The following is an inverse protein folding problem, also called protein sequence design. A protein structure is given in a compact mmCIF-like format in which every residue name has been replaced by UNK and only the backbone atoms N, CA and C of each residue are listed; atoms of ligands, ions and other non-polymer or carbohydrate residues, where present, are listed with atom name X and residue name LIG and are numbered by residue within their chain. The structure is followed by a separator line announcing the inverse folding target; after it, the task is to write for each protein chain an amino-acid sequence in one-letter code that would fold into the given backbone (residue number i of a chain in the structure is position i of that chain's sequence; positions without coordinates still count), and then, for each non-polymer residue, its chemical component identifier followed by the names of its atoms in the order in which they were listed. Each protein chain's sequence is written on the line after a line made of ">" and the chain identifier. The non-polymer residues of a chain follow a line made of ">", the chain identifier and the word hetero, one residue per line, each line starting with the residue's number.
data_IF_360033987472
#
_entry.id   IF_360033987472
#
_cell.length_a   1.000
_cell.length_b   1.000
_cell.length_c   1.000
_cell.angle_alpha   90.00
_cell.angle_beta   90.00
_cell.angle_gamma   90.00
#
_symmetry.space_group_name_H-M   'P 1'
#
loop_
_entity.id
_entity.type
_entity.pdbx_description
1 polymer ?
#
# COMPACT_ATOMS: atom_id res chain seq x y z
N UNK A 1 15.61 4.32 21.44
CA UNK A 1 15.52 5.62 20.42
C UNK A 1 15.09 7.10 21.27
N UNK A 2 15.27 8.28 20.70
CA UNK A 2 14.97 9.81 21.42
C UNK A 2 13.03 9.30 21.19
N UNK A 3 12.30 9.84 21.71
CA UNK A 3 10.64 10.26 21.07
C UNK A 3 10.99 12.06 21.07
N UNK A 4 11.81 12.40 20.97
CA UNK A 4 12.23 13.71 20.68
C UNK A 4 12.43 14.32 18.91
N UNK A 5 13.94 13.00 18.66
CA UNK A 5 13.83 13.35 17.50
C UNK A 5 13.17 13.00 16.06
N UNK A 6 12.60 11.96 16.49
CA UNK A 6 11.39 12.06 15.31
C UNK A 6 10.49 13.01 14.81
N UNK A 7 9.93 13.67 16.43
CA UNK A 7 8.97 15.07 16.24
C UNK A 7 9.52 16.06 15.55
N UNK A 8 11.32 16.27 16.33
CA UNK A 8 11.52 17.42 15.65
C UNK A 8 12.01 17.24 13.79
N UNK A 9 12.56 15.94 13.41
CA UNK A 9 12.64 15.79 12.05
C UNK A 9 11.26 16.25 11.33
N UNK A 10 9.97 15.69 11.73
CA UNK A 10 9.12 16.04 11.32
C UNK A 10 8.94 17.62 11.03
N UNK A 11 9.01 18.48 12.45
CA UNK A 11 8.52 20.15 12.47
C UNK A 11 9.67 20.55 11.62
N UNK A 12 10.85 19.67 11.75
CA UNK A 12 12.54 20.64 10.68
C UNK A 12 12.17 20.08 8.90
N UNK A 13 11.60 18.89 8.14
CA UNK A 13 11.43 18.45 7.00
C UNK A 13 9.88 19.23 6.56
N UNK A 14 8.91 20.14 7.45
CA UNK A 14 7.27 20.59 6.99
C UNK A 14 7.50 21.60 6.02
N UNK A 15 8.32 22.46 5.35
CA UNK A 15 8.08 23.51 5.15
C UNK A 15 8.85 23.21 3.17
N UNK A 16 9.60 21.53 3.46
CA UNK A 16 9.72 21.12 1.93
C UNK A 16 8.88 21.27 0.98
N UNK A 17 7.77 21.23 1.38
CA UNK A 17 6.25 20.87 0.27
C UNK A 17 5.85 22.46 -0.34
N UNK A 18 6.10 23.85 0.69
CA UNK A 18 6.19 25.08 0.14
C UNK A 18 5.92 25.52 -0.81
N UNK A 19 6.97 25.27 -1.90
CA UNK A 19 7.03 25.79 -3.29
C UNK A 19 6.85 24.55 -4.06
N UNK A 20 6.31 23.84 -3.64
CA UNK A 20 5.51 22.85 -4.52
C UNK A 20 4.82 22.38 -5.64
N UNK A 21 4.00 22.77 -6.85
CA UNK A 21 2.86 22.79 -7.35
C UNK A 21 2.23 21.54 -7.28
N UNK A 22 2.56 20.14 -7.30
CA UNK A 22 2.54 19.28 -7.41
C UNK A 22 1.97 18.49 -6.19
N UNK A 23 1.25 17.25 -6.48
CA UNK A 23 0.45 17.18 -4.82
C UNK A 23 1.88 16.25 -4.61
N UNK A 24 1.94 16.40 -2.84
CA UNK A 24 3.12 16.20 -2.12
C UNK A 24 2.91 15.14 -0.96
N UNK A 25 3.50 14.09 -0.67
CA UNK A 25 3.37 13.29 0.35
C UNK A 25 4.46 13.20 1.01
N UNK A 26 4.54 13.05 2.45
CA UNK A 26 5.63 13.16 3.11
C UNK A 26 5.02 11.80 4.45
N UNK A 27 6.05 11.07 4.53
CA UNK A 27 6.18 10.03 5.91
C UNK A 27 7.11 10.04 6.02
N UNK A 28 7.76 10.32 7.28
CA UNK A 28 8.90 10.55 7.90
C UNK A 28 10.15 11.03 6.89
N UNK A 29 11.34 10.12 6.62
CA UNK A 29 11.82 10.60 5.43
C UNK A 29 11.82 10.61 3.66
N UNK A 30 10.59 9.71 4.12
CA UNK A 30 10.15 9.31 2.34
C UNK A 30 9.13 10.85 2.11
N UNK A 31 9.70 10.83 1.07
CA UNK A 31 8.74 12.26 0.13
C UNK A 31 8.21 11.16 -1.66
N UNK A 32 7.29 11.60 -1.40
CA UNK A 32 6.57 11.51 -2.94
C UNK A 32 6.09 12.62 -3.46
N UNK A 33 6.10 12.96 -4.87
CA UNK A 33 5.87 14.13 -5.77
C UNK A 33 4.89 13.14 -6.71
N UNK A 34 3.79 13.82 -6.72
CA UNK A 34 2.46 13.20 -7.68
C UNK A 34 2.02 13.95 -8.72
N UNK A 35 1.96 14.25 -9.80
CA UNK A 35 1.30 14.78 -10.62
C UNK A 35 0.67 14.26 -12.17
N UNK A 36 -0.79 14.64 -12.20
CA UNK A 36 -1.35 14.05 -13.39
C UNK A 36 -0.87 14.63 -14.59
N UNK A 37 -0.19 13.69 -15.56
CA UNK A 37 0.27 14.41 -16.97
C UNK A 37 -1.22 14.89 -17.93
N UNK A 38 -1.67 15.53 -17.97
CA UNK A 38 -2.71 16.49 -18.74
C UNK A 38 -2.48 17.15 -19.84
N UNK A 39 -1.43 17.73 -19.34
CA UNK A 39 -1.16 19.29 -20.67
C UNK A 39 0.45 19.04 -20.74
N UNK A 40 0.75 19.81 -21.85
CA UNK A 40 2.48 19.77 -22.03
C UNK A 40 2.71 20.40 -21.21
N UNK A 41 2.62 21.01 -20.42
CA UNK A 41 3.68 22.24 -19.62
C UNK A 41 4.26 20.88 -17.88
N UNK A 42 3.21 20.15 -17.77
CA UNK A 42 2.85 19.30 -16.67
C UNK A 42 4.29 18.58 -16.26
N UNK A 43 4.87 18.11 -16.98
CA UNK A 43 6.64 17.99 -17.08
C UNK A 43 7.64 18.55 -16.46
N UNK A 44 7.11 20.43 -17.37
CA UNK A 44 7.83 21.59 -16.61
C UNK A 44 7.91 21.57 -15.47
N UNK A 45 6.20 21.31 -15.17
CA UNK A 45 6.49 22.16 -13.45
C UNK A 45 6.97 20.74 -12.57
N UNK A 46 6.61 19.63 -12.81
CA UNK A 46 7.16 18.33 -12.18
C UNK A 46 8.71 18.44 -11.63
N UNK A 47 9.58 18.85 -13.38
CA UNK A 47 11.20 19.32 -12.60
C UNK A 47 11.27 20.60 -12.34
N UNK A 48 10.23 21.24 -12.63
CA UNK A 48 10.72 22.56 -11.37
C UNK A 48 10.80 22.33 -10.00
N UNK A 49 9.81 21.25 -9.26
CA UNK A 49 8.77 20.78 -8.29
C UNK A 49 10.01 20.10 -7.86
N UNK A 50 10.97 19.47 -8.62
CA UNK A 50 12.31 18.32 -8.36
C UNK A 50 13.29 19.26 -7.68
N UNK A 51 13.39 20.52 -8.83
CA UNK A 51 14.81 21.44 -8.34
C UNK A 51 14.47 22.04 -7.18
N UNK A 52 13.22 22.44 -7.00
CA UNK A 52 12.91 23.04 -5.69
C UNK A 52 13.09 22.42 -4.77
N UNK A 53 13.21 21.09 -4.52
CA UNK A 53 13.35 19.81 -3.17
C UNK A 53 15.15 20.01 -3.50
N UNK A 54 15.67 19.70 -4.62
CA UNK A 54 16.78 19.49 -4.24
C UNK A 54 17.22 21.27 -3.74
N UNK A 55 17.15 22.67 -4.26
CA UNK A 55 17.74 23.60 -3.69
C UNK A 55 17.70 23.64 -2.39
N UNK A 56 16.01 23.03 -1.80
CA UNK A 56 15.51 23.01 -0.43
C UNK A 56 16.59 22.41 0.78
N UNK A 57 17.11 21.03 -0.20
CA UNK A 57 17.37 19.79 0.69
C UNK A 57 19.41 20.79 0.62
N UNK A 58 19.69 21.42 -0.28
CA UNK A 58 21.39 22.03 -0.11
C UNK A 58 20.75 23.37 0.90
N UNK A 59 20.13 23.93 0.91
CA UNK A 59 20.05 24.96 2.19
C UNK A 59 19.93 24.59 3.50
N UNK A 60 19.10 23.88 3.47
CA UNK A 60 19.00 22.68 4.82
C UNK A 60 19.53 21.74 4.96
N UNK A 61 20.59 21.41 4.29
CA UNK A 61 21.64 20.87 4.93
C UNK A 61 21.68 18.96 4.51
N UNK A 62 20.39 18.80 3.98
CA UNK A 62 20.10 17.48 4.12
C UNK A 62 20.51 16.85 2.42
N UNK A 63 20.89 16.00 2.70
CA UNK A 63 21.37 14.98 1.46
C UNK A 63 19.94 13.75 1.07
N UNK A 64 19.72 14.08 -0.10
CA UNK A 64 18.94 12.87 -1.24
C UNK A 64 19.57 11.74 -1.55
N UNK A 65 19.26 10.56 -1.09
CA UNK A 65 19.60 9.30 -1.31
C UNK A 65 19.25 9.06 -2.70
N UNK A 66 20.01 9.22 -4.27
CA UNK A 66 19.25 9.27 -5.48
C UNK A 66 19.52 8.10 -6.30
N UNK A 67 20.02 7.11 -5.28
CA UNK A 67 19.99 5.48 -6.22
C UNK A 67 18.83 4.74 -5.38
N UNK A 68 18.17 5.43 -4.22
CA UNK A 68 16.66 5.02 -4.27
C UNK A 68 15.62 6.13 -4.70
N UNK A 69 15.63 6.73 -5.53
CA UNK A 69 15.04 7.87 -5.81
C UNK A 69 14.56 7.42 -7.07
N UNK A 70 13.17 6.98 -7.93
CA UNK A 70 12.79 6.73 -9.31
C UNK A 70 11.66 7.51 -9.37
N UNK A 71 11.08 7.35 -11.01
CA UNK A 71 10.41 7.57 -11.55
C UNK A 71 9.16 6.50 -11.67
N UNK A 72 8.18 6.25 -11.07
CA UNK A 72 6.79 5.71 -11.43
C UNK A 72 5.44 6.04 -12.11
N UNK A 73 5.75 5.82 -13.77
CA UNK A 73 4.43 6.14 -14.11
C UNK A 73 3.39 4.85 -14.36
N UNK A 74 2.00 5.67 -13.40
CA UNK A 74 1.40 4.99 -13.69
C UNK A 74 0.32 5.16 -14.75
N UNK A 75 -0.28 4.13 -15.54
CA UNK A 75 -0.89 3.72 -16.31
C UNK A 75 -0.18 4.08 -17.49
N UNK A 76 1.01 4.78 -17.87
CA UNK A 76 1.82 4.66 -19.17
C UNK A 76 2.75 4.04 -19.09
N UNK A 77 3.18 3.43 -20.03
CA UNK A 77 4.44 2.60 -19.84
C UNK A 77 5.36 3.83 -20.55
N UNK A 78 6.69 3.98 -19.44
CA UNK A 78 7.25 5.31 -19.91
C UNK A 78 7.93 5.46 -20.94
N UNK A 79 8.11 6.33 -21.56
CA UNK A 79 8.39 5.93 -23.04
C UNK A 79 9.76 7.43 -22.29
N UNK A 80 11.18 7.15 -23.18
CA UNK A 80 11.90 7.94 -23.05
C UNK A 80 12.08 9.23 -22.72
N UNK A 81 10.62 9.92 -23.13
CA UNK A 81 10.61 11.42 -23.00
C UNK A 81 10.03 11.34 -21.58
N UNK A 82 9.91 10.69 -20.58
CA UNK A 82 9.87 11.01 -19.21
C UNK A 82 11.13 10.98 -18.51
N UNK A 83 12.21 11.61 -19.10
CA UNK A 83 13.64 11.57 -18.35
C UNK A 83 13.56 13.00 -17.54
N UNK A 84 13.45 12.97 -16.03
CA UNK A 84 13.82 13.81 -15.32
C UNK A 84 15.07 13.76 -14.21
N UNK A 85 15.66 14.94 -13.84
CA UNK A 85 16.92 15.24 -13.34
C UNK A 85 16.69 15.76 -12.14
N UNK A 86 18.02 15.69 -11.09
CA UNK A 86 18.06 16.37 -10.04
C UNK A 86 19.77 17.25 -10.03
N UNK A 87 19.78 18.06 -9.44
CA UNK A 87 20.71 18.86 -9.54
C UNK A 87 21.46 18.48 -8.22
N UNK A 88 22.20 18.20 -7.49
CA UNK A 88 22.89 18.53 -6.20
C UNK A 88 24.39 18.71 -6.39
N UNK A 89 24.70 19.65 -5.53
CA UNK A 89 26.23 19.86 -5.45
C UNK A 89 27.45 20.33 -6.75
N UNK A 90 26.11 20.59 -7.74
CA UNK A 90 26.45 21.23 -8.98
C UNK A 90 26.70 20.22 -10.03
N UNK A 91 25.99 19.21 -9.82
CA UNK A 91 26.03 17.90 -10.71
C UNK A 91 24.51 17.52 -11.15
N UNK A 92 24.34 17.34 -12.22
CA UNK A 92 23.03 16.50 -12.51
C UNK A 92 22.94 15.11 -12.73
N UNK A 93 21.60 14.60 -12.21
CA UNK A 93 21.66 12.74 -12.11
C UNK A 93 20.31 12.90 -12.53
N UNK A 94 19.92 12.29 -13.71
CA UNK A 94 19.27 11.30 -14.19
C UNK A 94 18.51 10.24 -13.49
N UNK A 95 17.26 10.67 -12.81
CA UNK A 95 16.37 9.33 -12.12
C UNK A 95 16.01 8.38 -12.83
N UNK A 96 16.22 7.49 -12.64
CA UNK A 96 15.59 5.87 -13.24
C UNK A 96 14.13 5.55 -13.33
N UNK A 97 13.82 5.36 -14.24
CA UNK A 97 12.08 4.90 -14.40
C UNK A 97 12.20 3.55 -13.70
N UNK A 98 11.60 3.43 -13.10
CA UNK A 98 11.06 2.21 -12.06
C UNK A 98 9.76 1.51 -13.11
N UNK A 99 9.57 0.26 -12.74
CA UNK A 99 7.92 -0.15 -12.98
C UNK A 99 7.16 -0.80 -11.49
N UNK A 100 7.69 -0.57 -10.42
CA UNK A 100 7.88 -0.61 -8.98
C UNK A 100 8.35 -0.41 -8.12
N UNK A 101 7.49 0.48 -7.01
CA UNK A 101 8.30 0.55 -5.73
C UNK A 101 7.48 0.47 -4.14
N UNK A 102 8.28 -0.15 -3.82
CA UNK A 102 7.84 -0.44 -2.80
C UNK A 102 8.11 0.68 -1.11
N UNK A 103 6.09 0.97 -1.56
CA UNK A 103 5.77 2.22 -0.79
C UNK A 103 4.94 1.68 0.77
N UNK A 104 5.56 2.22 1.91
CA UNK A 104 4.71 2.13 3.15
C UNK A 104 4.59 0.48 3.04
N UNK A 105 5.49 -0.27 2.62
CA UNK A 105 5.24 -1.95 2.66
C UNK A 105 4.41 -2.43 1.57
N UNK A 106 3.59 -1.62 0.70
CA UNK A 106 3.28 -2.12 -0.23
C UNK A 106 4.30 -1.81 -1.40
N UNK A 107 3.94 -2.99 -2.53
CA UNK A 107 4.92 -2.79 -3.81
C UNK A 107 3.52 -3.05 -4.77
N UNK A 108 3.69 -1.19 -5.15
CA UNK A 108 3.44 -0.65 -6.14
C UNK A 108 3.35 -0.95 -7.48
N UNK A 109 2.98 -1.09 -8.53
CA UNK A 109 3.67 -1.49 -9.86
C UNK A 109 2.51 -0.47 -10.69
N UNK A 110 3.45 -0.10 -12.28
CA UNK A 110 2.60 0.86 -12.86
C UNK A 110 1.19 0.27 -13.57
N UNK A 111 1.02 -0.46 -13.59
CA UNK A 111 -0.42 -1.12 -13.80
C UNK A 111 -1.18 -1.34 -12.96
N UNK A 112 -1.01 -1.05 -11.68
CA UNK A 112 -1.83 -1.21 -10.50
C UNK A 112 -2.47 -2.37 -10.64
N UNK A 113 -2.00 -3.21 -10.98
CA UNK A 113 -2.15 -5.17 -10.79
C UNK A 113 -2.19 -5.11 -9.42
N UNK A 114 -0.80 -5.15 -8.65
CA UNK A 114 -0.28 -6.00 -7.44
C UNK A 114 0.20 -7.16 -7.41
N UNK A 115 0.39 -7.77 -8.59
CA UNK A 115 0.44 -9.18 -9.07
C UNK A 115 1.56 -9.74 -8.15
N UNK A 116 2.41 -8.70 -8.19
CA UNK A 116 3.81 -8.90 -7.32
C UNK A 116 3.81 -9.05 -6.01
N UNK A 117 2.49 -7.76 -5.25
CA UNK A 117 2.73 -8.18 -3.87
C UNK A 117 1.59 -9.05 -3.74
N UNK A 118 0.82 -9.43 -3.78
CA UNK A 118 0.09 -10.51 -3.96
C UNK A 118 0.55 -11.43 -3.89
N UNK A 119 2.01 -12.06 -4.74
CA UNK A 119 2.81 -12.79 -4.64
C UNK A 119 3.35 -13.21 -3.26
N UNK A 120 4.26 -11.86 -2.86
CA UNK A 120 5.15 -11.95 -1.84
C UNK A 120 4.31 -12.03 -0.56
N UNK A 121 3.29 -10.94 -0.41
CA UNK A 121 2.47 -11.73 1.31
C UNK A 121 1.94 -12.86 0.84
N UNK A 122 1.59 -13.57 -0.21
CA UNK A 122 0.93 -14.90 0.17
C UNK A 122 2.09 -16.43 0.23
N UNK A 123 3.33 -15.55 -0.35
CA UNK A 123 4.32 -16.44 0.23
C UNK A 123 4.97 -16.42 1.61
N UNK A 124 5.15 -14.99 1.97
CA UNK A 124 5.36 -14.59 3.40
C UNK A 124 4.53 -15.45 4.61
N UNK A 125 2.89 -15.40 4.22
CA UNK A 125 2.03 -16.01 4.85
C UNK A 125 2.24 -17.59 5.01
N UNK A 126 2.46 -18.29 4.02
CA UNK A 126 2.79 -19.83 3.57
C UNK A 126 3.68 -19.95 4.61
N UNK A 127 4.96 -19.20 4.37
CA UNK A 127 6.61 -19.17 5.23
C UNK A 127 5.79 -19.70 6.58
N UNK A 128 5.29 -18.48 7.12
CA UNK A 128 4.73 -18.72 8.86
C UNK A 128 3.66 -19.64 8.77
N UNK A 129 2.54 -20.24 7.88
CA UNK A 129 2.28 -21.41 8.07
C UNK A 129 2.93 -22.85 8.26
N UNK A 130 3.87 -22.46 7.60
CA UNK A 130 5.38 -23.56 7.75
C UNK A 130 5.73 -24.08 9.25
N UNK A 131 6.23 -22.43 9.54
CA UNK A 131 6.64 -22.58 10.57
C UNK A 131 5.50 -23.02 12.22
N UNK A 132 4.19 -22.51 12.05
CA UNK A 132 3.40 -22.76 12.53
C UNK A 132 3.19 -24.25 12.77
N UNK A 133 2.61 -24.96 11.57
CA UNK A 133 2.78 -26.52 11.42
C UNK A 133 4.14 -27.36 12.44
N UNK A 134 5.06 -27.24 12.22
CA UNK A 134 6.21 -27.74 12.84
C UNK A 134 6.73 -27.30 14.18
N UNK A 135 6.16 -26.56 14.64
CA UNK A 135 5.73 -26.41 16.23
C UNK A 135 4.86 -26.70 16.83
N UNK A 136 3.69 -26.73 15.74
CA UNK A 136 2.59 -27.22 17.02
C UNK A 136 1.71 -27.95 16.09
N UNK A 137 2.15 -29.69 16.94
CA UNK A 137 1.90 -31.04 16.14
C UNK A 137 0.10 -30.99 16.34
N UNK A 138 -0.42 -30.84 17.40
CA UNK A 138 -1.64 -30.98 17.85
C UNK A 138 -2.32 -29.33 18.45
N UNK A 139 -2.55 -28.57 17.18
CA UNK A 139 -3.00 -26.80 17.66
C UNK A 139 -4.42 -27.14 18.52
N UNK A 140 -4.68 -26.52 19.09
CA UNK A 140 -6.25 -25.96 19.74
C UNK A 140 -6.90 -25.04 19.20
N UNK A 141 -7.83 -24.94 18.66
CA UNK A 141 -8.98 -23.97 18.14
C UNK A 141 -8.41 -22.69 18.83
N UNK A 142 -8.68 -22.50 19.94
CA UNK A 142 -7.89 -20.98 20.54
C UNK A 142 -6.25 -20.76 20.12
N UNK A 143 -5.41 -21.06 20.41
CA UNK A 143 -4.28 -20.72 20.06
C UNK A 143 -4.00 -20.64 18.09
N UNK A 144 -4.78 -22.09 17.75
CA UNK A 144 -4.76 -21.49 16.49
C UNK A 144 -5.71 -20.24 15.86
N UNK A 145 -6.25 -20.07 16.32
CA UNK A 145 -7.27 -18.63 15.80
C UNK A 145 -6.56 -17.36 16.22
N UNK A 146 -5.37 -17.78 17.21
CA UNK A 146 -4.22 -16.52 17.89
C UNK A 146 -3.31 -16.47 16.89
N UNK A 147 -2.81 -17.40 16.67
CA UNK A 147 -1.54 -17.51 16.04
C UNK A 147 -1.95 -16.93 14.29
N UNK A 148 -2.91 -17.85 13.85
CA UNK A 148 -3.90 -17.54 12.48
C UNK A 148 -3.77 -16.13 12.19
N UNK A 149 -4.73 -15.23 13.64
CA UNK A 149 -5.25 -13.77 12.90
C UNK A 149 -3.92 -12.80 13.46
N UNK A 150 -2.92 -13.30 14.09
CA UNK A 150 -2.07 -12.48 14.29
C UNK A 150 -0.72 -12.20 13.48
N UNK A 151 -0.67 -13.52 13.32
CA UNK A 151 0.76 -13.76 12.35
C UNK A 151 0.59 -13.71 10.59
N UNK A 152 -0.54 -14.55 10.34
CA UNK A 152 -1.07 -15.17 8.78
C UNK A 152 -1.94 -14.25 8.67
N UNK A 153 -2.78 -13.50 8.73
CA UNK A 153 -3.93 -12.88 8.47
C UNK A 153 -3.37 -11.49 8.27
N UNK A 154 -2.77 -11.04 9.18
CA UNK A 154 -2.73 -9.76 9.47
C UNK A 154 -1.74 -9.39 8.63
N UNK A 155 -1.07 -10.27 7.60
CA UNK A 155 -0.21 -10.46 6.40
C UNK A 155 -0.75 -9.86 5.30
N UNK A 156 -1.87 -11.11 5.14
CA UNK A 156 -2.49 -10.93 4.40
C UNK A 156 -3.46 -9.62 4.07
N UNK A 157 -3.91 -8.97 5.04
CA UNK A 157 -5.17 -7.72 4.94
C UNK A 157 -3.98 -6.42 5.21
N UNK A 158 -3.07 -6.45 5.43
CA UNK A 158 -1.90 -4.77 5.93
C UNK A 158 -2.56 -4.25 4.39
N UNK A 159 -2.60 -3.15 4.67
CA UNK A 159 -3.30 -2.34 3.63
C UNK A 159 -4.64 -2.51 2.47
N UNK A 160 -4.86 -3.30 2.59
CA UNK A 160 -5.65 -4.04 1.72
C UNK A 160 -6.49 -3.08 1.03
N UNK A 161 -6.77 -1.92 1.33
CA UNK A 161 -7.60 -0.90 0.80
C UNK A 161 -7.02 -0.37 -0.30
N UNK A 162 -5.38 -0.44 -0.31
CA UNK A 162 -4.63 0.10 -1.80
C UNK A 162 -4.79 -1.03 -2.81
N UNK A 163 -4.45 -1.78 -2.51
CA UNK A 163 -4.21 -3.50 -3.08
C UNK A 163 -5.18 -4.36 -3.34
N UNK A 164 -6.43 -4.20 -3.07
CA UNK A 164 -7.70 -5.33 -2.64
C UNK A 164 -7.66 -6.03 -4.36
N UNK A 165 -7.24 -6.88 -5.01
CA UNK A 165 -7.58 -7.39 -6.25
C UNK A 165 -9.12 -7.56 -6.78
N UNK A 166 -9.42 -7.23 -7.76
CA UNK A 166 -10.86 -7.79 -8.57
C UNK A 166 -10.80 -9.02 -9.61
N UNK A 167 -9.29 -9.09 -9.92
CA UNK A 167 -8.85 -9.97 -10.58
C UNK A 167 -9.29 -11.51 -9.71
N UNK A 168 -10.31 -12.75 -10.50
CA UNK A 168 -10.44 -13.95 -9.52
C UNK A 168 -9.00 -14.71 -8.97
N UNK A 169 -8.21 -15.33 -10.25
CA UNK A 169 -6.87 -15.91 -9.73
C UNK A 169 -5.91 -15.42 -8.59
N UNK A 170 -5.82 -13.56 -8.58
CA UNK A 170 -5.44 -13.17 -7.04
C UNK A 170 -6.28 -13.55 -5.66
N UNK A 171 -7.37 -13.59 -5.90
CA UNK A 171 -8.56 -13.32 -4.95
C UNK A 171 -8.67 -15.14 -4.84
N UNK A 172 -8.26 -15.86 -5.12
CA UNK A 172 -8.12 -17.64 -5.01
C UNK A 172 -6.76 -17.67 -4.70
N UNK A 173 -5.87 -17.25 -5.14
CA UNK A 173 -4.60 -17.06 -4.79
C UNK A 173 -4.25 -16.67 -3.01
N UNK A 174 -4.89 -15.78 -2.28
CA UNK A 174 -5.11 -15.38 -1.38
C UNK A 174 -5.89 -16.23 -0.44
N UNK A 175 -7.07 -16.41 -1.07
CA UNK A 175 -7.91 -17.40 0.28
C UNK A 175 -7.89 -18.81 0.13
N UNK A 176 -6.51 -19.26 -0.94
CA UNK A 176 -6.31 -20.46 -0.83
C UNK A 176 -4.36 -20.62 0.14
N UNK A 177 -4.48 -20.07 0.98
CA UNK A 177 -3.51 -19.36 2.59
C UNK A 177 -4.32 -19.71 3.42
N UNK A 178 -5.73 -19.05 3.60
CA UNK A 178 -7.02 -19.58 4.55
C UNK A 178 -7.04 -20.83 4.27
N UNK A 179 -7.55 -21.35 3.14
CA UNK A 179 -7.79 -22.96 3.12
C UNK A 179 -6.63 -23.92 3.56
N UNK A 180 -5.69 -23.56 3.44
CA UNK A 180 -4.34 -24.35 4.05
C UNK A 180 -4.30 -24.35 5.46
N UNK A 181 -4.43 -22.69 5.72
CA UNK A 181 -4.51 -22.67 7.75
C UNK A 181 -5.42 -23.42 8.44
N UNK A 182 -6.82 -23.71 7.97
CA UNK A 182 -7.90 -24.43 8.10
C UNK A 182 -7.18 -25.25 8.77
N UNK A 183 -6.73 -25.97 7.60
CA UNK A 183 -6.42 -27.64 7.80
C UNK A 183 -5.45 -28.20 8.39
N UNK A 184 -4.90 -27.12 9.23
CA UNK A 184 -4.09 -27.87 10.48
C UNK A 184 -4.53 -27.96 11.99
N UNK A 185 -5.68 -27.48 11.67
CA UNK A 185 -6.61 -27.86 12.83
C UNK A 185 -6.84 -29.37 12.66
N UNK A 186 -6.85 -30.44 14.11
CA UNK A 186 -7.18 -31.74 13.72
C UNK A 186 -8.88 -32.08 13.52
N UNK A 187 -8.79 -33.14 12.86
CA UNK A 187 -10.07 -33.56 11.85
C UNK A 187 -10.73 -32.62 11.59
N UNK A 188 -9.73 -31.48 10.90
CA UNK A 188 -10.97 -31.02 9.74
C UNK A 188 -10.74 -30.77 8.32
N UNK A 189 -9.48 -31.82 7.87
CA UNK A 189 -8.72 -32.13 6.76
C UNK A 189 -9.79 -32.62 5.51
N UNK A 190 -10.85 -33.54 6.28
CA UNK A 190 -11.84 -34.03 5.45
C UNK A 190 -13.22 -32.88 5.32
N UNK A 191 -13.18 -31.71 5.83
CA UNK A 191 -14.66 -31.06 5.91
C UNK A 191 -13.88 -30.33 4.98
N UNK A 192 -15.41 -29.75 4.15
CA UNK A 192 -15.62 -29.12 3.13
C UNK A 192 -15.17 -27.62 3.63
N UNK A 193 -14.08 -27.05 2.47
CA UNK A 193 -13.82 -25.22 3.40
C UNK A 193 -15.09 -24.52 4.54
N UNK A 194 -16.09 -24.40 3.42
CA UNK A 194 -17.29 -23.83 4.27
C UNK A 194 -17.89 -24.20 5.50
N UNK A 195 -17.59 -25.82 5.44
CA UNK A 195 -17.91 -26.13 7.49
C UNK A 195 -16.68 -25.77 8.01
N UNK A 196 -15.29 -25.89 7.47
CA UNK A 196 -14.28 -25.52 8.41
C UNK A 196 -14.58 -23.90 8.98
N UNK A 197 -14.51 -23.39 8.38
CA UNK A 197 -15.38 -21.81 8.75
C UNK A 197 -15.72 -21.70 9.58
N UNK A 198 -17.00 -22.12 9.08
CA UNK A 198 -18.32 -22.25 9.99
C UNK A 198 -17.96 -22.54 11.41
N UNK A 199 -16.79 -24.27 11.45
CA UNK A 199 -16.53 -24.66 12.87
C UNK A 199 -15.55 -23.91 13.58
N UNK A 200 -14.94 -23.33 12.40
CA UNK A 200 -14.01 -22.55 13.60
C UNK A 200 -14.47 -20.61 13.99
N UNK A 201 -15.45 -20.27 13.00
CA UNK A 201 -16.18 -18.76 13.48
C UNK A 201 -15.02 -18.15 12.42
N UNK A 202 -15.04 -18.71 11.37
CA UNK A 202 -13.74 -17.48 10.15
C UNK A 202 -14.86 -17.07 9.18
N UNK A 203 -14.77 -16.04 8.72
CA UNK A 203 -15.59 -15.34 7.14
C UNK A 203 -14.34 -15.72 6.55
N UNK A 204 -14.59 -15.75 4.95
CA UNK A 204 -13.56 -15.89 4.22
C UNK A 204 -12.74 -14.74 3.67
N UNK A 205 -11.69 -14.48 3.57
CA UNK A 205 -10.86 -13.50 3.37
C UNK A 205 -11.13 -12.37 2.22
N UNK A 206 -12.06 -13.00 1.03
CA UNK A 206 -13.08 -12.12 0.07
C UNK A 206 -13.73 -11.36 0.49
N UNK A 207 -14.94 -11.83 1.64
CA UNK A 207 -15.63 -11.40 2.49
C UNK A 207 -15.22 -10.07 3.68
N UNK A 208 -14.28 -10.39 3.94
CA UNK A 208 -13.31 -9.56 4.42
C UNK A 208 -12.81 -8.38 4.28
N UNK A 209 -12.06 -8.33 3.13
CA UNK A 209 -12.14 -7.36 2.03
C UNK A 209 -12.56 -6.21 1.90
N UNK A 210 -14.00 -6.98 0.61
CA UNK A 210 -14.91 -6.05 0.59
C UNK A 210 -15.79 -5.32 2.09
N UNK A 211 -15.84 -6.15 2.99
CA UNK A 211 -15.99 -5.35 4.06
C UNK A 211 -15.59 -3.83 4.45
N UNK A 212 -14.46 -4.49 4.26
CA UNK A 212 -13.41 -3.31 4.65
C UNK A 212 -13.23 -2.14 3.84
N UNK A 213 -13.12 -2.47 2.60
CA UNK A 213 -13.69 -1.50 1.48
C UNK A 213 -14.92 -0.88 1.67
N UNK A 214 -16.17 -1.40 1.86
CA UNK A 214 -17.45 -0.56 2.55
C UNK A 214 -17.32 -0.25 3.40
N UNK A 215 -16.44 0.16 4.62
CA UNK A 215 -15.88 0.79 5.58
C UNK A 215 -15.52 1.40 5.43
N UNK A 216 -14.32 1.85 4.60
CA UNK A 216 -13.52 3.11 3.91
C UNK A 216 -14.25 3.74 3.40
N UNK A 217 -15.01 3.47 2.63
CA UNK A 217 -16.31 4.27 1.56
C UNK A 217 -17.49 4.82 2.48
N UNK A 218 -17.31 4.16 3.49
CA UNK A 218 -18.21 5.05 4.92
C UNK A 218 -17.76 5.92 5.39
N UNK A 219 -16.54 5.89 5.75
CA UNK A 219 -15.56 6.62 6.60
C UNK A 219 -14.96 8.16 6.09
N UNK A 220 -15.16 7.88 4.89
CA UNK A 220 -14.76 8.82 3.55
C UNK A 220 -16.37 9.65 3.96
N UNK A 221 -17.36 9.37 2.65
CA UNK A 221 -18.43 10.12 2.90
C UNK A 221 -19.10 10.47 4.34
N UNK A 222 -18.92 10.24 5.30
CA UNK A 222 -19.23 10.99 6.92
C UNK A 222 -18.00 12.11 7.50
N UNK A 223 -16.86 12.03 6.65
CA UNK A 223 -16.05 12.93 6.93
C UNK A 223 -15.46 12.33 8.15
N UNK A 224 -14.84 10.83 8.43
CA UNK A 224 -13.80 10.48 9.24
C UNK A 224 -12.89 10.80 9.07
N UNK A 225 -12.51 10.83 8.36
CA UNK A 225 -10.90 11.27 7.53
C UNK A 225 -11.24 12.77 7.42
N UNK A 226 -10.35 13.62 8.23
CA UNK A 226 -10.28 14.94 7.91
C UNK A 226 -9.79 15.10 6.53
N UNK A 227 -10.24 16.52 6.23
CA UNK A 227 -9.81 17.15 4.78
C UNK A 227 -8.47 16.26 4.08
N UNK A 228 -8.62 15.21 3.81
CA UNK A 228 -7.71 14.67 2.56
C UNK A 228 -8.09 15.21 1.63
N UNK A 229 -7.16 16.38 0.96
CA UNK A 229 -7.59 17.03 -0.69
C UNK A 229 -7.24 15.61 -1.41
N UNK A 230 -8.43 15.12 -2.68
CA UNK A 230 -8.09 14.02 -2.97
C UNK A 230 -9.36 12.82 -2.50
N UNK A 231 -9.49 13.19 -1.48
CA UNK A 231 -11.13 12.19 -1.75
C UNK A 231 -11.86 12.24 -2.64
N UNK A 232 -12.46 11.02 -2.96
CA UNK A 232 -13.35 11.24 -4.30
C UNK A 232 -14.75 11.58 -3.82
N UNK A 233 -15.29 13.07 -4.73
CA UNK A 233 -16.17 13.31 -4.37
C UNK A 233 -17.15 12.48 -5.02
N UNK A 234 -17.64 11.39 -4.07
CA UNK A 234 -18.79 10.58 -4.18
C UNK A 234 -20.20 11.43 -4.37
N UNK A 235 -20.88 11.42 -5.58
CA UNK A 235 -22.07 11.75 -5.46
C UNK A 235 -23.11 11.13 -5.00
N UNK A 236 -23.92 11.48 -3.81
CA UNK A 236 -24.88 10.50 -3.36
C UNK A 236 -26.10 10.34 -4.31
N UNK A 237 -26.60 9.35 -4.81
CA UNK A 237 -27.75 9.40 -5.57
C UNK A 237 -28.48 8.81 -4.20
N UNK A 238 -29.14 10.33 -4.15
CA UNK A 238 -30.62 10.14 -3.38
C UNK A 238 -31.98 9.30 -4.21
N UNK A 239 -32.00 8.21 -3.56
CA UNK A 239 -32.90 7.49 -3.98
C UNK A 239 -34.31 7.79 -3.65
N UNK A 240 -35.04 8.25 -4.00
CA UNK A 240 -36.39 8.34 -2.92
C UNK A 240 -36.95 7.44 -3.16
N UNK A 241 -37.31 6.63 -2.00
CA UNK A 241 -37.27 5.28 -2.38
C UNK A 241 -39.28 5.49 -2.21
N UNK A 242 -39.97 5.49 -3.60
CA UNK A 242 -40.95 5.59 -3.29
C UNK A 242 -42.28 4.50 -2.53
N UNK A 243 -42.65 5.03 -1.72
CA UNK A 243 -43.55 3.63 -1.13
C UNK A 243 -44.79 3.44 -2.20
#
# INVERSE_FOLDING_TARGET
>A
GSVLGPLLFVIYINDISRDIKSQTFLYADDMKICRAMKEDDDRSVLQRDLDSVADWTERWGLSLNLSKCGILGIGHRGEERDSYEIQLGGVKQKLNIITSEKDLGVLVDDELEFETHIAEITQNANKILGIIKRNFRNIGRNTFLLLYKSMVRSKLEYAQNVWSPYKMKYIERIEKVQRRATKLLPNMSKMSYEQRLRKIGLPTLAYRRVRGDMIEVYKMLHGVFYDIDGCPNLDLATYKVTR
#
